data_IF_725134095482
#
_entry.id   IF_725134095482
#
_cell.length_a   1.000
_cell.length_b   1.000
_cell.length_c   1.000
_cell.angle_alpha   90.00
_cell.angle_beta   90.00
_cell.angle_gamma   90.00
#
_symmetry.space_group_name_H-M   'P 1'
#
loop_
_entity.id
_entity.type
_entity.pdbx_description
1 polymer ?
#
# COMPACT_ATOMS: atom_id res chain seq x y z
N UNK A 1 -9.53 2.66 25.10
CA UNK A 1 -8.62 2.92 23.94
C UNK A 1 -7.44 3.88 23.64
N UNK A 2 -7.29 4.58 24.27
CA UNK A 2 -6.27 6.10 24.35
C UNK A 2 -4.94 5.16 25.10
N UNK A 3 -5.67 5.00 26.19
CA UNK A 3 -4.65 3.70 27.22
C UNK A 3 -3.57 2.79 26.56
N UNK A 4 -4.08 2.08 25.45
CA UNK A 4 -3.54 1.02 24.74
C UNK A 4 -3.05 1.75 23.67
N UNK A 5 -2.90 2.82 23.07
CA UNK A 5 -2.47 3.23 22.30
C UNK A 5 -1.44 4.09 22.68
N UNK A 6 -1.53 4.81 23.69
CA UNK A 6 0.02 5.53 24.90
C UNK A 6 0.83 4.60 25.37
N UNK A 7 0.62 3.05 25.26
CA UNK A 7 1.03 2.08 26.22
C UNK A 7 2.03 1.29 24.68
N UNK A 8 1.73 1.10 23.63
CA UNK A 8 2.44 0.54 22.02
C UNK A 8 3.42 1.23 21.41
N UNK A 9 4.56 0.28 21.85
CA UNK A 9 5.93 0.88 21.04
C UNK A 9 5.56 1.94 19.55
N UNK A 10 4.36 1.34 18.78
CA UNK A 10 3.76 2.27 17.40
C UNK A 10 2.79 2.11 17.09
N UNK A 11 2.49 2.82 16.68
CA UNK A 11 0.92 2.81 15.70
C UNK A 11 1.39 3.12 14.28
N UNK A 12 0.55 2.25 13.83
CA UNK A 12 0.21 2.11 12.42
C UNK A 12 -1.17 2.93 11.78
N UNK A 13 -0.95 3.94 11.16
CA UNK A 13 -2.19 4.56 11.14
C UNK A 13 -2.46 4.17 9.82
N UNK A 14 -3.57 3.39 9.38
CA UNK A 14 -3.79 2.25 8.25
C UNK A 14 -5.19 2.44 7.81
N UNK A 15 -5.66 3.20 6.71
CA UNK A 15 -6.55 3.07 5.85
C UNK A 15 -6.79 3.19 4.42
N UNK A 16 -7.85 3.18 3.79
CA UNK A 16 -7.83 3.46 2.60
C UNK A 16 -8.63 5.26 2.71
N UNK A 17 -7.50 5.84 1.62
CA UNK A 17 -7.62 7.62 2.07
C UNK A 17 -7.94 7.94 0.75
N UNK A 18 -8.68 9.12 0.45
CA UNK A 18 -9.13 9.67 -0.20
C UNK A 18 -8.58 10.71 -1.01
N UNK A 19 -8.70 11.61 -2.29
CA UNK A 19 -8.15 13.11 -2.48
C UNK A 19 -9.09 14.07 -1.42
N UNK A 20 -10.12 13.55 -0.38
CA UNK A 20 -10.50 14.49 0.09
C UNK A 20 -9.03 15.27 1.13
N UNK A 21 -9.97 16.49 0.71
CA UNK A 21 -8.76 17.72 1.69
C UNK A 21 -8.99 17.68 3.05
N UNK A 22 -9.77 17.15 3.55
CA UNK A 22 -10.78 17.45 5.37
C UNK A 22 -9.91 16.16 6.01
N UNK A 23 -9.55 15.63 4.63
CA UNK A 23 -8.81 13.75 5.69
C UNK A 23 -7.83 14.25 5.77
N UNK A 24 -7.08 14.86 5.11
CA UNK A 24 -5.36 15.28 5.29
C UNK A 24 -5.49 16.12 6.35
N UNK A 25 -6.29 17.30 6.86
CA UNK A 25 -6.49 17.71 7.89
C UNK A 25 -6.49 17.42 9.12
N UNK A 26 -7.66 15.99 9.36
CA UNK A 26 -7.44 15.34 10.01
C UNK A 26 -6.30 14.64 10.07
N UNK A 27 -5.91 13.69 9.45
CA UNK A 27 -4.39 13.17 9.81
C UNK A 27 -3.48 14.35 10.28
N UNK A 28 -3.23 15.40 9.63
CA UNK A 28 -2.54 16.21 10.59
C UNK A 28 -2.41 16.68 11.92
N UNK A 29 -3.85 16.88 12.09
CA UNK A 29 -4.13 17.13 13.71
C UNK A 29 -4.24 15.93 14.60
N UNK A 30 -4.02 14.70 14.12
CA UNK A 30 -3.88 13.33 14.81
C UNK A 30 -2.49 13.14 14.95
N UNK A 31 -1.14 13.16 13.48
CA UNK A 31 -0.19 13.88 13.96
C UNK A 31 0.33 14.47 15.06
N UNK A 32 -0.19 15.60 15.27
CA UNK A 32 -0.01 16.67 16.27
C UNK A 32 0.31 16.40 17.60
N UNK A 33 -1.38 15.49 17.61
CA UNK A 33 -1.65 14.75 18.86
C UNK A 33 -0.70 14.01 19.72
N UNK A 34 -0.56 12.70 18.88
CA UNK A 34 0.13 11.94 19.31
C UNK A 34 1.65 11.87 19.48
N UNK A 35 2.10 13.46 18.81
CA UNK A 35 3.60 13.58 19.02
C UNK A 35 3.42 14.35 20.24
N UNK A 36 2.54 14.91 20.72
CA UNK A 36 2.37 15.76 21.99
C UNK A 36 2.46 14.94 22.95
N UNK A 37 2.54 13.58 23.01
CA UNK A 37 2.23 12.75 24.26
C UNK A 37 3.13 11.61 23.62
N UNK A 38 4.18 11.89 23.30
CA UNK A 38 5.29 10.98 22.95
C UNK A 38 5.28 9.84 22.07
N UNK A 39 4.05 9.64 21.61
CA UNK A 39 3.53 8.47 20.76
C UNK A 39 4.33 8.12 19.62
N UNK A 40 4.89 7.17 19.31
CA UNK A 40 5.33 7.06 17.98
C UNK A 40 4.49 6.41 17.22
N UNK A 41 4.68 6.89 15.55
CA UNK A 41 3.77 6.92 14.60
C UNK A 41 3.78 6.57 13.51
N UNK A 42 3.92 5.78 12.35
CA UNK A 42 3.93 5.58 10.79
C UNK A 42 2.85 6.06 10.23
N UNK A 43 2.56 6.62 9.09
CA UNK A 43 1.45 6.21 8.53
C UNK A 43 1.62 5.15 6.94
N UNK A 44 0.76 4.63 6.49
CA UNK A 44 0.58 3.94 5.63
C UNK A 44 0.01 4.10 4.76
N UNK A 45 0.53 4.19 3.51
CA UNK A 45 -0.59 5.03 1.95
C UNK A 45 -1.40 3.64 2.04
N UNK A 46 -2.33 4.42 1.06
CA UNK A 46 -3.70 3.91 0.17
C UNK A 46 -2.94 2.59 -0.95
N UNK A 47 -3.38 1.22 -0.43
CA UNK A 47 -3.77 0.33 -1.40
C UNK A 47 -4.14 0.37 -2.18
N UNK A 48 -3.47 -0.33 -3.72
CA UNK A 48 -4.15 0.03 -4.95
C UNK A 48 -5.30 -0.17 -5.30
N UNK A 49 -6.82 0.29 -5.31
CA UNK A 49 -7.82 -0.26 -6.31
C UNK A 49 -7.63 -0.06 -8.03
N UNK A 50 -8.80 -0.70 -8.39
CA UNK A 50 -8.43 -0.85 -9.61
C UNK A 50 -10.16 -0.81 -10.54
N UNK A 51 -10.40 -0.16 -11.65
CA UNK A 51 -11.52 0.42 -12.13
C UNK A 51 -11.85 -1.42 -12.47
N UNK A 52 -13.20 -1.69 -12.65
CA UNK A 52 -13.82 -2.72 -13.07
C UNK A 52 -14.93 -2.37 -13.16
N UNK A 53 -15.47 -3.16 -14.53
CA UNK A 53 -17.31 -3.54 -14.67
C UNK A 53 -18.31 -4.16 -13.87
N UNK A 54 -17.61 -4.95 -13.16
CA UNK A 54 -18.60 -6.33 -12.33
C UNK A 54 -17.83 -6.68 -10.80
N UNK A 55 -16.88 -5.57 -10.52
CA UNK A 55 -16.38 -5.85 -9.44
C UNK A 55 -14.81 -6.52 -9.47
N UNK A 56 -14.50 -7.69 -10.62
CA UNK A 56 -13.78 -8.92 -10.64
C UNK A 56 -13.24 -7.94 -12.15
N UNK A 57 -12.31 -7.20 -12.06
CA UNK A 57 -10.84 -7.16 -12.94
C UNK A 57 -10.32 -8.23 -13.75
N UNK A 58 -10.20 -8.95 -12.76
CA UNK A 58 -9.33 -10.33 -13.60
C UNK A 58 -10.70 -11.21 -14.72
N UNK A 59 -11.37 -10.93 -13.98
CA UNK A 59 -12.67 -12.03 -14.78
C UNK A 59 -12.70 -11.01 -15.85
N UNK A 60 -13.15 -9.33 -16.03
CA UNK A 60 -13.15 -8.84 -16.84
C UNK A 60 -12.26 -8.56 -17.92
N UNK A 61 -11.26 -9.23 -17.64
CA UNK A 61 -9.69 -8.91 -18.32
C UNK A 61 -10.01 -10.60 -19.30
N UNK A 62 -10.41 -11.56 -18.53
CA UNK A 62 -10.52 -13.09 -19.16
C UNK A 62 -11.54 -13.13 -19.82
N UNK A 63 -12.59 -12.36 -19.60
CA UNK A 63 -13.90 -12.24 -20.79
C UNK A 63 -13.86 -11.29 -21.63
N UNK A 64 -12.61 -10.48 -21.98
CA UNK A 64 -12.97 -9.71 -22.98
C UNK A 64 -11.37 -10.37 -23.80
N UNK A 65 -10.09 -10.71 -23.82
CA UNK A 65 -9.13 -11.31 -24.27
C UNK A 65 -8.60 -12.14 -24.29
N UNK A 66 -9.41 -13.05 -24.24
CA UNK A 66 -8.67 -14.88 -24.05
C UNK A 66 -9.68 -15.88 -23.86
N UNK A 67 -11.42 -15.75 -23.67
CA UNK A 67 -12.21 -16.64 -23.36
C UNK A 67 -11.93 -17.86 -23.03
N UNK A 68 -10.75 -18.47 -22.28
CA UNK A 68 -10.06 -19.83 -21.94
C UNK A 68 -8.78 -18.89 -20.69
N UNK A 69 -9.13 -19.69 -18.86
CA UNK A 69 -8.16 -19.82 -18.35
C UNK A 69 -6.89 -20.42 -18.66
N UNK A 70 -6.36 -21.06 -19.41
CA UNK A 70 -5.58 -21.54 -19.97
C UNK A 70 -4.36 -20.56 -20.27
N UNK A 71 -4.81 -19.30 -21.20
CA UNK A 71 -4.56 -18.00 -21.51
C UNK A 71 -3.72 -17.35 -19.99
N UNK A 72 -4.04 -17.84 -18.86
CA UNK A 72 -3.33 -17.55 -17.60
C UNK A 72 -1.86 -18.32 -17.74
N UNK A 73 -2.12 -19.79 -18.02
CA UNK A 73 -1.15 -20.42 -17.97
C UNK A 73 0.80 -20.41 -18.89
N UNK A 74 0.05 -19.89 -19.58
CA UNK A 74 0.98 -19.11 -20.86
C UNK A 74 1.70 -18.37 -20.82
N UNK A 75 2.73 -17.96 -19.57
CA UNK A 75 3.80 -16.93 -19.59
C UNK A 75 2.85 -14.98 -20.03
N UNK A 76 1.43 -15.23 -19.66
CA UNK A 76 0.46 -14.00 -20.33
C UNK A 76 0.50 -13.50 -18.91
N UNK A 77 0.86 -13.47 -17.58
CA UNK A 77 0.80 -12.86 -16.20
C UNK A 77 0.74 -11.58 -16.62
N UNK A 78 1.97 -11.25 -17.26
CA UNK A 78 2.78 -9.67 -17.24
C UNK A 78 1.20 -8.74 -18.32
N UNK A 79 1.06 -9.30 -19.40
CA UNK A 79 -0.10 -8.58 -19.61
C UNK A 79 -1.15 -8.38 -18.82
N UNK A 80 -1.35 -9.62 -18.22
CA UNK A 80 -2.55 -9.47 -16.86
C UNK A 80 -2.42 -8.32 -16.11
N UNK A 81 -0.95 -8.36 -15.50
CA UNK A 81 -0.65 -7.44 -14.44
C UNK A 81 -0.88 -6.12 -14.76
N UNK A 82 -0.17 -5.94 -16.15
CA UNK A 82 0.21 -4.73 -16.77
C UNK A 82 -1.36 -4.12 -17.03
N UNK A 83 -2.62 -4.77 -17.33
CA UNK A 83 -4.02 -4.35 -17.09
C UNK A 83 -4.56 -4.17 -16.10
N UNK A 84 -4.09 -4.65 -14.73
CA UNK A 84 -4.20 -3.96 -13.38
C UNK A 84 -3.71 -3.22 -13.84
N UNK A 85 -2.77 -2.34 -13.92
CA UNK A 85 -1.98 -1.38 -13.68
C UNK A 85 -2.78 -0.06 -14.98
N UNK A 86 -2.61 -0.18 -15.77
CA UNK A 86 -3.90 0.51 -16.46
C UNK A 86 -5.29 0.57 -15.92
N UNK A 87 -5.79 0.01 -15.48
CA UNK A 87 -6.83 0.12 -14.71
C UNK A 87 -6.87 0.74 -13.18
N UNK A 88 -5.72 0.92 -12.80
CA UNK A 88 -5.73 1.30 -11.36
C UNK A 88 -6.19 3.15 -11.62
N UNK A 89 -6.77 3.36 -10.25
CA UNK A 89 -7.18 4.37 -9.43
C UNK A 89 -6.53 5.50 -9.34
N UNK A 90 -6.14 6.43 -10.60
CA UNK A 90 -4.85 7.13 -10.65
C UNK A 90 -4.70 8.37 -9.70
N UNK A 91 -5.90 8.52 -9.13
CA UNK A 91 -6.23 9.56 -7.75
C UNK A 91 -5.01 8.92 -6.64
N UNK A 92 -4.79 7.73 -6.54
CA UNK A 92 -4.69 6.65 -5.36
C UNK A 92 -2.93 7.21 -5.32
N UNK A 93 -2.46 7.34 -6.51
CA UNK A 93 -0.92 8.01 -6.47
C UNK A 93 -0.65 9.23 -5.63
N UNK A 94 -1.90 10.13 -6.21
CA UNK A 94 -1.68 11.10 -5.92
C UNK A 94 -2.16 11.71 -4.01
N UNK A 95 -2.93 10.66 -4.03
CA UNK A 95 -3.05 10.73 -2.41
C UNK A 95 -2.23 10.04 -1.73
N UNK A 96 -1.46 9.39 -2.04
CA UNK A 96 -0.09 8.43 -1.39
C UNK A 96 0.99 9.65 -1.50
N UNK A 97 1.19 10.16 -2.11
CA UNK A 97 2.18 11.42 -2.59
C UNK A 97 1.80 12.14 -1.24
N UNK A 98 0.77 12.75 -1.16
CA UNK A 98 0.49 13.74 -0.14
C UNK A 98 0.83 13.07 0.98
N UNK A 99 0.89 11.97 0.89
CA UNK A 99 0.63 11.36 2.43
C UNK A 99 2.21 11.04 2.77
N UNK A 100 3.36 11.11 1.83
CA UNK A 100 4.57 11.08 1.86
C UNK A 100 4.86 12.16 2.29
N UNK A 101 4.22 13.69 2.01
CA UNK A 101 5.00 14.79 1.89
C UNK A 101 4.54 15.48 3.38
N UNK A 102 3.13 15.14 3.79
CA UNK A 102 2.96 15.05 5.34
C UNK A 102 4.21 14.23 6.67
N UNK A 103 4.21 12.54 5.83
CA UNK A 103 4.98 11.92 6.39
C UNK A 103 6.39 13.06 6.34
N UNK A 104 6.99 13.33 5.40
CA UNK A 104 8.52 14.11 5.38
C UNK A 104 8.51 15.59 6.44
N UNK A 105 7.34 16.19 6.06
CA UNK A 105 7.02 17.29 7.16
C UNK A 105 6.87 17.31 8.25
N UNK A 106 6.16 16.10 8.83
CA UNK A 106 6.18 15.82 10.70
C UNK A 106 7.14 15.04 10.99
N UNK A 107 8.64 14.51 10.12
CA UNK A 107 9.58 13.53 10.10
C UNK A 107 9.13 12.01 11.32
N UNK A 108 8.11 11.98 10.13
CA UNK A 108 7.48 10.29 10.36
C UNK A 108 7.88 9.36 9.57
N UNK A 109 7.70 8.06 9.71
CA UNK A 109 7.83 6.98 8.64
C UNK A 109 6.38 7.14 7.56
N UNK A 110 6.76 6.63 6.65
CA UNK A 110 5.64 6.46 5.71
C UNK A 110 6.22 5.20 4.93
N UNK A 111 5.22 3.93 5.11
CA UNK A 111 4.75 2.94 4.18
C UNK A 111 3.73 2.72 3.18
N UNK A 112 4.70 2.61 1.93
CA UNK A 112 3.55 2.57 0.43
C UNK A 112 3.73 1.25 0.32
N UNK A 113 2.26 1.26 0.16
CA UNK A 113 1.27 0.20 -0.19
C UNK A 113 1.68 -0.55 -1.50
N UNK A 114 2.50 0.75 -2.55
CA UNK A 114 2.19 0.25 -3.66
C UNK A 114 3.99 -0.08 -4.42
N UNK A 115 4.43 -0.03 -3.21
CA UNK A 115 6.41 -0.34 -3.42
C UNK A 115 6.09 -1.96 -3.47
N UNK A 116 4.83 -2.58 -2.67
CA UNK A 116 4.86 -4.18 -2.93
C UNK A 116 3.95 -5.10 -3.70
N UNK A 117 2.79 -3.59 -3.56
CA UNK A 117 1.31 -4.55 -5.06
C UNK A 117 1.95 -3.87 -6.68
N UNK A 118 2.83 -3.00 -6.66
CA UNK A 118 2.05 -2.58 -8.14
C UNK A 118 4.34 -2.05 -8.56
N UNK A 119 4.55 -2.02 -9.56
CA UNK A 119 5.92 -2.13 -10.29
C UNK A 119 5.58 -0.78 -11.40
N UNK A 120 5.55 0.47 -10.76
CA UNK A 120 5.53 1.93 -11.09
C UNK A 120 6.55 2.17 -13.10
N UNK A 121 7.35 1.42 -12.26
CA UNK A 121 8.26 1.69 -13.32
C UNK A 121 8.00 1.05 -14.84
N UNK A 122 7.56 -0.33 -14.29
CA UNK A 122 7.63 -1.39 -15.39
C UNK A 122 5.93 -1.27 -16.10
N UNK A 123 4.86 -0.39 -15.58
CA UNK A 123 3.79 -0.16 -15.41
C UNK A 123 2.92 -1.77 -15.30
N UNK A 124 3.06 -2.52 -13.99
CA UNK A 124 2.22 -3.37 -13.72
C UNK A 124 2.07 -3.66 -12.31
N UNK A 125 1.31 -3.85 -11.66
CA UNK A 125 0.20 -4.22 -10.68
C UNK A 125 0.34 -5.65 -10.55
N UNK A 126 0.76 -6.17 -9.74
CA UNK A 126 0.69 -7.68 -9.63
C UNK A 126 -1.02 -8.18 -9.38
N UNK A 127 -1.84 -8.84 -9.90
CA UNK A 127 -3.64 -8.95 -10.22
C UNK A 127 -3.49 -10.47 -9.70
N UNK A 128 -2.16 -10.96 -11.13
CA UNK A 128 -2.37 -12.41 -10.72
C UNK A 128 -0.40 -12.90 -10.32
N UNK A 129 -0.17 -13.79 -9.92
CA UNK A 129 1.13 -14.47 -9.83
C UNK A 129 1.75 -15.17 -10.75
N UNK A 130 3.10 -15.53 -10.97
CA UNK A 130 3.44 -16.21 -11.59
C UNK A 130 2.96 -17.56 -12.62
N UNK A 131 2.15 -18.17 -11.53
CA UNK A 131 1.83 -19.52 -11.58
C UNK A 131 0.13 -19.76 -11.72
N UNK A 132 0.23 -18.12 -12.07
CA UNK A 132 -1.06 -17.79 -12.49
C UNK A 132 -2.56 -18.12 -11.76
N UNK A 133 -1.99 -17.57 -10.02
CA UNK A 133 -3.28 -17.55 -9.31
C UNK A 133 -4.04 -16.05 -9.13
N UNK A 134 -5.17 -15.93 -9.09
CA UNK A 134 -6.09 -14.83 -8.51
C UNK A 134 -5.04 -14.33 -7.37
N UNK A 135 -4.55 -12.81 -7.38
CA UNK A 135 -4.37 -12.06 -5.72
C UNK A 135 -5.63 -11.21 -5.75
N UNK A 136 -6.42 -10.77 -6.08
CA UNK A 136 -7.37 -10.08 -5.89
C UNK A 136 -8.73 -10.79 -6.17
N UNK A 137 -9.78 -10.29 -5.24
CA UNK A 137 -11.04 -11.07 -5.27
C UNK A 137 -11.65 -10.06 -5.97
N UNK A 138 -11.75 -8.95 -6.05
CA UNK A 138 -12.24 -7.79 -6.16
C UNK A 138 -11.57 -7.00 -6.95
N UNK A 139 -11.57 -5.34 -6.97
CA UNK A 139 -11.48 -3.93 -6.92
C UNK A 139 -10.12 -3.94 -6.23
N UNK A 140 -10.03 -4.03 -4.84
CA UNK A 140 -8.98 -3.69 -3.54
C UNK A 140 -9.17 -4.91 -2.75
N UNK A 141 -9.64 -5.79 -2.55
CA UNK A 141 -9.63 -7.02 -1.44
C UNK A 141 -8.49 -8.23 -1.80
N UNK A 142 -7.60 -8.59 -1.31
CA UNK A 142 -6.95 -9.72 -1.57
C UNK A 142 -7.33 -10.96 -1.28
N UNK A 143 -7.36 -11.99 -2.40
CA UNK A 143 -7.58 -13.50 -1.95
C UNK A 143 -6.45 -14.07 -0.75
N UNK A 144 -6.97 -15.37 -0.39
CA UNK A 144 -6.05 -15.78 0.61
C UNK A 144 -4.46 -16.07 -0.17
N UNK A 145 -4.52 -16.53 -1.78
CA UNK A 145 -3.29 -16.44 -1.75
C UNK A 145 -2.64 -15.17 -2.35
N UNK A 146 -3.84 -14.13 -2.68
CA UNK A 146 -2.66 -12.87 -2.57
C UNK A 146 -2.33 -12.38 -1.13
N UNK A 147 -3.09 -12.67 -0.80
CA UNK A 147 -2.38 -12.56 1.31
C UNK A 147 -1.02 -12.92 1.28
N UNK A 148 -0.71 -14.64 1.01
CA UNK A 148 0.31 -15.41 0.89
C UNK A 148 1.48 -14.51 0.41
N UNK A 149 0.48 -14.14 -0.74
CA UNK A 149 2.03 -13.65 -2.20
C UNK A 149 2.50 -12.08 -1.63
N UNK A 150 1.59 -11.36 -1.13
CA UNK A 150 2.10 -10.01 -0.57
C UNK A 150 2.60 -10.44 0.20
N UNK A 151 2.36 -11.21 1.61
CA UNK A 151 3.15 -11.32 2.81
C UNK A 151 4.84 -11.65 2.20
N UNK A 152 4.96 -12.31 1.51
CA UNK A 152 6.24 -13.40 1.35
C UNK A 152 6.83 -11.61 0.11
N UNK A 153 6.09 -10.97 -0.18
CA UNK A 153 6.55 -9.81 -0.68
C UNK A 153 7.52 -8.64 0.16
N UNK A 154 6.28 -8.67 1.48
CA UNK A 154 6.49 -7.27 2.49
C UNK A 154 7.95 -7.69 3.16
N UNK A 155 7.78 -9.17 3.38
CA UNK A 155 9.06 -9.98 4.11
C UNK A 155 10.50 -9.44 3.58
N UNK A 156 10.32 -10.04 1.75
CA UNK A 156 11.32 -9.78 0.95
C UNK A 156 11.92 -8.50 0.93
N UNK A 157 11.03 -7.70 0.69
CA UNK A 157 11.32 -6.25 0.31
C UNK A 157 11.89 -5.49 1.48
N UNK A 158 11.74 -6.34 2.70
CA UNK A 158 11.84 -5.80 4.07
C UNK A 158 11.22 -4.05 3.98
N UNK A 159 10.13 -4.71 3.91
CA UNK A 159 9.38 -2.96 3.90
C UNK A 159 8.85 -2.40 4.97
N UNK A 160 8.70 -3.27 5.91
CA UNK A 160 8.67 -2.66 7.48
C UNK A 160 10.31 -2.13 8.34
N UNK A 161 11.19 -2.04 7.80
CA UNK A 161 12.53 -1.96 8.44
C UNK A 161 12.85 -0.36 8.40
N UNK A 162 11.86 0.70 7.52
CA UNK A 162 11.77 1.46 7.04
C UNK A 162 11.06 2.38 8.27
N UNK A 163 10.34 1.67 9.65
CA UNK A 163 10.44 2.07 10.60
C UNK A 163 11.49 2.02 11.58
N UNK A 164 11.91 0.84 11.17
CA UNK A 164 13.48 0.87 12.27
C UNK A 164 15.09 1.99 12.09
N UNK A 165 14.75 2.11 10.79
CA UNK A 165 15.50 3.52 10.53
C UNK A 165 15.19 4.53 11.26
N UNK A 166 14.38 5.08 11.50
CA UNK A 166 14.22 6.80 12.19
C UNK A 166 14.29 6.05 14.01
N UNK A 167 14.36 4.77 14.38
CA UNK A 167 15.38 4.95 15.84
C UNK A 167 16.91 5.18 15.60
N UNK A 168 17.28 4.94 14.65
CA UNK A 168 19.14 5.53 14.85
C UNK A 168 19.02 6.81 14.56
N UNK A 169 18.14 7.62 13.37
CA UNK A 169 18.38 9.07 13.43
C UNK A 169 17.79 9.74 14.65
N UNK A 170 16.90 9.27 15.47
CA UNK A 170 16.03 9.75 16.90
C UNK A 170 17.98 9.83 17.72
N UNK A 171 18.24 8.81 18.08
CA UNK A 171 19.37 7.82 19.03
C UNK A 171 20.63 8.80 18.54
N UNK A 172 20.98 9.45 17.13
CA UNK A 172 22.10 10.00 16.72
C UNK A 172 21.96 11.75 17.07
N UNK A 173 21.07 11.93 17.15
CA UNK A 173 20.75 13.55 17.62
C UNK A 173 20.51 13.88 18.65
N UNK A 174 20.10 12.58 19.90
CA UNK A 174 20.35 13.20 21.26
C UNK A 174 21.74 12.68 21.59
N UNK A 175 23.19 12.12 21.23
CA UNK A 175 23.92 11.95 21.71
C UNK A 175 25.02 13.40 20.51
N UNK A 176 24.58 14.17 20.00
CA UNK A 176 24.88 15.02 19.79
C UNK A 176 24.34 16.68 20.31
N UNK A 177 24.04 16.33 21.59
CA UNK A 177 23.13 17.44 22.87
C UNK A 177 24.14 17.00 23.70
#
# INVERSE_FOLDING_TARGET
LYKKIKSSDMVLLSRQFTSDKGQFEKIIKLIEFFKKDGVRFALVGSAPEFYTAEDDLLFTFILHKSKNLEYLKNKNFLKVNNYFYLNLKNYLFNTNKKLKNISKKYRIPFLDRFDFTCDVGKKICDGISNDGKKLFMDYSHFTSEGIDYFAKKIYELNWLSKINYWKFLIFSKLLEL
#
